data_IF_160624313005
#
_entry.id   IF_160624313005
#
_cell.length_a   1.000
_cell.length_b   1.000
_cell.length_c   1.000
_cell.angle_alpha   90.00
_cell.angle_beta   90.00
_cell.angle_gamma   90.00
#
_symmetry.space_group_name_H-M   'P 1'
#
loop_
_entity.id
_entity.type
_entity.pdbx_description
1 polymer ?
#
# COMPACT_ATOMS: atom_id res chain seq x y z
N UNK A 1 34.52 -2.04 -4.99
CA UNK A 1 32.93 -2.24 -5.58
C UNK A 1 33.10 -3.20 -6.22
N UNK A 2 31.66 -4.35 -6.49
CA UNK A 2 31.72 -5.42 -7.48
C UNK A 2 31.38 -5.55 -8.48
N UNK A 3 31.99 -5.69 -9.78
CA UNK A 3 31.49 -5.86 -11.39
C UNK A 3 29.86 -5.44 -11.17
N UNK A 4 29.74 -4.87 -11.46
CA UNK A 4 27.68 -4.44 -12.31
C UNK A 4 27.96 -4.57 -13.36
N UNK A 5 26.95 -6.14 -14.05
CA UNK A 5 26.87 -6.15 -15.26
C UNK A 5 25.94 -4.88 -16.13
N UNK A 6 24.69 -5.23 -15.32
CA UNK A 6 23.92 -4.38 -15.41
C UNK A 6 23.30 -3.38 -14.42
N UNK A 7 23.25 -2.21 -14.82
CA UNK A 7 22.78 -0.96 -13.78
C UNK A 7 21.36 -1.07 -13.66
N UNK A 8 20.27 -1.52 -12.78
CA UNK A 8 19.31 -1.53 -12.54
C UNK A 8 18.96 -1.63 -11.03
N UNK A 9 17.78 -1.64 -10.95
CA UNK A 9 17.39 -1.12 -9.79
C UNK A 9 16.30 -2.37 -9.30
N UNK A 10 16.35 -3.17 -8.53
CA UNK A 10 14.86 -4.07 -8.03
C UNK A 10 13.58 -3.47 -7.70
N UNK A 11 12.38 -3.37 -8.42
CA UNK A 11 11.20 -3.10 -8.25
C UNK A 11 11.06 -3.24 -6.79
N UNK A 12 10.62 -2.17 -5.91
CA UNK A 12 10.46 -2.42 -4.71
C UNK A 12 9.21 -2.78 -4.86
N UNK A 13 8.26 -4.29 -3.96
CA UNK A 13 7.18 -4.12 -3.40
C UNK A 13 6.36 -3.33 -2.66
N UNK A 14 5.80 -2.29 -3.54
CA UNK A 14 5.18 -1.20 -2.59
C UNK A 14 4.09 -1.98 -2.33
N UNK A 15 3.37 -2.62 -1.16
CA UNK A 15 1.73 -1.87 -1.34
C UNK A 15 1.47 -1.23 -0.56
N UNK A 16 0.44 -0.74 -1.08
CA UNK A 16 -0.33 0.60 -0.94
C UNK A 16 -1.39 -0.16 -0.54
N UNK A 17 -1.68 0.27 1.44
CA UNK A 17 -2.62 0.24 1.53
C UNK A 17 -4.15 0.83 1.08
N UNK A 18 -5.07 0.25 0.97
CA UNK A 18 -6.76 0.38 0.21
C UNK A 18 -7.44 1.65 0.69
N UNK A 19 -7.79 1.90 0.38
CA UNK A 19 -8.67 3.75 0.90
C UNK A 19 -9.28 2.70 1.96
N UNK A 20 -10.13 1.99 2.37
CA UNK A 20 -10.52 1.79 3.46
C UNK A 20 -9.58 0.91 4.74
N UNK A 21 -8.38 0.93 4.66
CA UNK A 21 -7.40 0.40 5.53
C UNK A 21 -7.82 0.87 6.85
N UNK A 22 -7.52 2.23 7.10
CA UNK A 22 -7.18 2.59 8.52
C UNK A 22 -8.74 2.62 9.13
N UNK A 23 -9.83 2.72 8.49
CA UNK A 23 -11.13 2.46 9.40
C UNK A 23 -11.33 0.38 9.57
N UNK A 24 -10.68 -0.03 8.45
CA UNK A 24 -10.95 -1.61 8.73
C UNK A 24 -9.92 -1.67 9.73
N UNK A 25 -8.75 -1.29 10.26
CA UNK A 25 -7.93 -1.59 11.87
C UNK A 25 -8.04 -1.33 12.44
N UNK A 26 -9.06 0.20 12.70
CA UNK A 26 -9.83 0.76 13.59
C UNK A 26 -10.86 -0.13 14.21
N UNK A 27 -11.64 -0.59 13.14
CA UNK A 27 -12.64 -1.57 13.49
C UNK A 27 -12.32 -3.11 14.30
N UNK A 28 -10.67 -3.34 14.12
CA UNK A 28 -10.08 -4.90 14.22
C UNK A 28 -9.57 -4.75 15.59
N UNK A 29 -9.33 -2.91 15.77
CA UNK A 29 -8.89 -2.84 16.78
C UNK A 29 -9.02 -2.68 18.13
N UNK A 30 -10.49 -2.47 17.64
CA UNK A 30 -11.94 -2.44 18.96
C UNK A 30 -12.17 -3.54 18.81
N UNK A 31 -12.89 -4.70 17.91
CA UNK A 31 -12.94 -6.22 18.49
C UNK A 31 -11.72 -6.61 19.00
N UNK A 32 -10.39 -6.59 18.91
CA UNK A 32 -9.86 -7.00 19.89
C UNK A 32 -9.81 -6.36 21.69
N UNK A 33 -9.98 -5.03 21.83
CA UNK A 33 -10.01 -4.63 22.78
C UNK A 33 -11.45 -4.91 23.51
N UNK A 34 -12.38 -4.76 22.83
CA UNK A 34 -13.59 -4.73 23.81
C UNK A 34 -14.50 -6.31 23.65
N UNK A 35 -13.94 -7.23 22.52
CA UNK A 35 -14.44 -8.59 21.83
C UNK A 35 -15.84 -8.34 21.84
N UNK A 36 -16.52 -7.63 21.15
CA UNK A 36 -17.59 -7.36 20.40
C UNK A 36 -17.40 -7.59 19.11
N UNK A 37 -17.81 -8.98 18.74
CA UNK A 37 -17.39 -9.35 17.43
C UNK A 37 -18.23 -8.89 15.91
N UNK A 38 -19.50 -8.65 16.84
CA UNK A 38 -20.76 -8.20 16.18
C UNK A 38 -20.68 -6.98 15.69
N UNK A 39 -19.98 -5.97 16.47
CA UNK A 39 -20.12 -4.89 16.01
C UNK A 39 -21.09 -3.96 16.41
N UNK A 40 -21.91 -4.62 17.90
CA UNK A 40 -23.14 -4.03 17.95
C UNK A 40 -23.38 -3.05 19.40
N UNK A 41 -22.41 -3.02 20.14
CA UNK A 41 -22.55 -1.98 21.30
C UNK A 41 -21.26 -1.30 20.85
N UNK A 42 -20.00 -1.38 21.48
CA UNK A 42 -18.84 -0.05 21.63
C UNK A 42 -18.31 -0.27 20.16
N UNK A 43 -18.23 -0.99 19.05
CA UNK A 43 -17.81 -1.03 17.55
C UNK A 43 -18.34 -0.67 16.58
N UNK A 44 -19.66 -0.38 17.08
CA UNK A 44 -20.80 0.03 16.13
C UNK A 44 -20.64 1.47 15.30
N UNK A 45 -19.85 2.53 16.04
CA UNK A 45 -19.72 3.63 15.22
C UNK A 45 -18.11 3.49 14.11
N UNK A 46 -17.65 3.03 14.71
CA UNK A 46 -16.18 2.06 13.71
C UNK A 46 -17.05 1.48 12.71
N UNK A 47 -17.63 0.31 12.78
CA UNK A 47 -18.28 -0.28 12.03
C UNK A 47 -19.07 0.51 10.58
N UNK A 48 -19.75 1.32 11.16
CA UNK A 48 -19.98 2.84 10.18
C UNK A 48 -19.34 3.44 9.22
N UNK A 49 -18.22 3.42 10.16
CA UNK A 49 -17.49 4.30 9.43
C UNK A 49 -16.50 3.73 8.20
N UNK A 50 -16.31 2.16 8.32
CA UNK A 50 -15.82 1.28 7.89
C UNK A 50 -17.06 1.07 6.48
N UNK A 51 -17.72 0.74 6.85
CA UNK A 51 -19.09 0.87 5.75
C UNK A 51 -19.08 1.86 5.18
N UNK A 52 -19.19 3.36 5.25
CA UNK A 52 -19.25 4.26 4.49
C UNK A 52 -18.26 4.58 4.10
N UNK A 53 -16.71 4.44 4.09
CA UNK A 53 -15.48 4.66 3.03
C UNK A 53 -15.83 3.37 2.04
N UNK A 54 -16.22 1.80 2.26
CA UNK A 54 -16.50 0.77 1.77
C UNK A 54 -17.16 0.96 0.35
N UNK A 55 -18.89 2.20 0.70
CA UNK A 55 -19.73 2.35 0.16
C UNK A 55 -19.00 3.51 -0.85
N UNK A 56 -18.22 3.91 -0.45
CA UNK A 56 -17.59 5.60 -1.18
C UNK A 56 -16.44 6.10 -1.56
N UNK A 57 -15.62 4.36 -1.31
CA UNK A 57 -14.31 4.48 -2.07
C UNK A 57 -13.83 4.92 -3.10
N UNK A 58 -13.46 5.46 -3.75
CA UNK A 58 -13.04 5.61 -5.64
C UNK A 58 -12.42 3.84 -5.40
N UNK A 59 -12.17 3.43 -6.90
CA UNK A 59 -11.44 2.10 -6.61
C UNK A 59 -9.95 2.68 -7.06
N UNK A 60 -9.16 1.38 -6.69
CA UNK A 60 -7.63 1.52 -6.42
C UNK A 60 -7.50 2.12 -8.30
N UNK A 61 -6.70 2.90 -8.11
CA UNK A 61 -6.29 3.49 -9.03
C UNK A 61 -4.46 2.79 -9.49
N UNK A 62 -4.29 2.27 -10.84
CA UNK A 62 -2.85 1.66 -11.46
C UNK A 62 -2.09 2.88 -11.47
N UNK A 63 -1.01 2.46 -10.27
CA UNK A 63 0.22 3.58 -10.38
C UNK A 63 0.67 4.06 -11.53
N UNK A 64 1.12 4.87 -12.02
CA UNK A 64 2.69 4.84 -13.04
C UNK A 64 3.70 4.00 -12.44
N UNK A 65 4.17 3.12 -12.96
CA UNK A 65 5.42 2.47 -13.02
C UNK A 65 6.34 3.27 -13.36
N UNK A 66 7.56 3.72 -12.89
CA UNK A 66 9.03 4.71 -12.67
C UNK A 66 9.60 3.90 -14.09
N UNK A 67 9.97 4.71 -14.76
CA UNK A 67 11.17 4.28 -15.95
C UNK A 67 12.87 4.28 -15.34
N UNK A 68 12.50 4.42 -14.08
CA UNK A 68 14.54 4.53 -13.34
C UNK A 68 15.46 3.65 -14.58
N UNK A 69 14.88 2.34 -14.69
CA UNK A 69 15.46 0.78 -15.16
C UNK A 69 16.02 1.60 -16.87
N UNK A 70 15.10 2.44 -16.98
CA UNK A 70 15.87 2.38 -18.45
C UNK A 70 16.52 3.48 -18.74
N UNK A 71 16.47 4.40 -17.72
CA UNK A 71 17.78 5.89 -17.79
C UNK A 71 18.70 5.41 -17.25
N UNK A 72 18.76 4.32 -16.09
CA UNK A 72 19.75 3.76 -15.88
C UNK A 72 20.34 2.62 -16.87
N UNK A 73 19.85 1.89 -17.45
CA UNK A 73 20.74 0.83 -18.94
C UNK A 73 21.08 2.30 -19.62
N UNK A 74 20.81 3.30 -19.65
CA UNK A 74 21.07 4.28 -20.69
C UNK A 74 22.76 5.19 -20.26
N UNK A 75 22.57 5.06 -18.91
CA UNK A 75 23.39 5.79 -18.49
C UNK A 75 24.66 5.05 -18.04
N UNK A 76 24.74 3.55 -17.63
CA UNK A 76 25.13 2.68 -17.47
C UNK A 76 26.70 2.58 -18.82
N UNK A 77 26.88 3.28 -19.49
CA UNK A 77 28.30 3.34 -20.59
C UNK A 77 28.72 4.61 -19.66
N UNK A 78 28.44 5.22 -19.06
CA UNK A 78 29.70 6.65 -18.20
C UNK A 78 29.66 6.04 -16.83
N UNK A 79 29.02 5.43 -16.09
CA UNK A 79 28.90 5.32 -14.84
C UNK A 79 29.75 3.79 -14.56
N UNK A 80 29.32 2.73 -15.38
CA UNK A 80 30.22 1.78 -15.40
C UNK A 80 31.26 1.79 -16.29
N UNK A 81 32.50 1.79 -15.75
CA UNK A 81 33.31 1.85 -16.23
C UNK A 81 34.56 0.70 -15.51
#
# INVERSE_FOLDING_TARGET
MTRIEQLKVKPKKVTRPGPCNPQLMEMLSCWASTQDMESTRECATVAKNLHDCMRTAPPLQKVQKPTINYHLARLSRYLIK
#
